data_IF_451034314834
#
_entry.id   IF_451034314834
#
_cell.length_a   1.000
_cell.length_b   1.000
_cell.length_c   1.000
_cell.angle_alpha   90.00
_cell.angle_beta   90.00
_cell.angle_gamma   90.00
#
_symmetry.space_group_name_H-M   'P 1'
#
loop_
_entity.id
_entity.type
_entity.pdbx_description
1 polymer ?
#
# COMPACT_ATOMS: atom_id res chain seq x y z
N UNK A 1 -12.31 20.76 0.37
CA UNK A 1 -11.09 20.57 -0.35
C UNK A 1 -11.03 19.10 -0.67
N UNK A 2 -11.18 19.04 -2.26
CA UNK A 2 -10.61 17.97 -3.10
C UNK A 2 -8.65 17.77 -3.50
N UNK A 3 -8.64 16.49 -2.90
CA UNK A 3 -7.20 16.44 -2.84
C UNK A 3 -6.84 15.67 -4.63
N UNK A 4 -6.36 16.19 -5.19
CA UNK A 4 -5.83 15.92 -6.81
C UNK A 4 -4.58 15.01 -6.43
N UNK A 5 -3.72 14.08 -8.16
CA UNK A 5 -2.79 13.57 -8.32
C UNK A 5 -1.88 15.07 -8.25
N UNK A 6 -1.90 16.07 -8.91
CA UNK A 6 -0.78 17.37 -8.84
C UNK A 6 -0.54 18.02 -7.89
N UNK A 7 -1.45 17.98 -6.34
CA UNK A 7 -1.20 18.12 -5.02
C UNK A 7 -0.20 17.56 -4.41
N UNK A 8 -0.08 16.07 -4.68
CA UNK A 8 1.02 15.03 -4.52
C UNK A 8 2.10 14.59 -4.73
N UNK A 9 2.54 15.49 -6.11
CA UNK A 9 3.73 15.69 -6.77
C UNK A 9 4.89 16.00 -5.58
N UNK A 10 6.03 15.61 -5.54
CA UNK A 10 6.47 15.72 -4.66
C UNK A 10 6.44 15.90 -2.80
N UNK A 11 5.59 15.19 -2.45
CA UNK A 11 4.90 14.91 -0.98
C UNK A 11 5.11 13.56 -0.88
N UNK A 12 4.96 14.01 0.38
CA UNK A 12 4.40 12.05 1.21
C UNK A 12 3.59 12.55 1.74
N UNK A 13 2.71 11.92 1.70
CA UNK A 13 1.05 11.87 1.99
C UNK A 13 0.82 10.47 2.74
N UNK A 14 -0.12 10.73 3.92
CA UNK A 14 -0.82 9.01 4.59
C UNK A 14 -2.37 9.82 4.58
N UNK A 15 -3.20 8.91 3.86
CA UNK A 15 -4.57 9.13 4.20
C UNK A 15 -4.84 7.82 5.48
N UNK A 16 -5.64 8.54 6.08
CA UNK A 16 -5.97 7.63 7.80
C UNK A 16 -7.42 7.86 7.82
N UNK A 17 -8.05 6.96 7.95
CA UNK A 17 -9.44 7.06 8.58
C UNK A 17 -9.92 5.31 8.63
N UNK A 18 -11.44 5.58 9.27
CA UNK A 18 -11.90 4.25 9.76
C UNK A 18 -12.13 3.13 8.99
N UNK A 19 -12.31 2.26 9.32
CA UNK A 19 -12.64 0.85 8.12
C UNK A 19 -13.94 1.55 6.86
N UNK A 20 -13.84 0.90 5.76
CA UNK A 20 -14.57 1.49 5.11
C UNK A 20 -15.23 2.96 4.43
N UNK A 21 -14.20 3.80 5.17
CA UNK A 21 -14.42 5.04 4.87
C UNK A 21 -14.05 5.70 3.47
N UNK A 22 -13.47 4.75 2.66
CA UNK A 22 -13.24 4.97 1.23
C UNK A 22 -12.11 5.09 1.30
N UNK A 23 -10.87 5.00 1.44
CA UNK A 23 -9.57 5.37 1.29
C UNK A 23 -8.92 4.63 0.54
N UNK A 24 -9.36 3.25 -0.10
CA UNK A 24 -9.05 2.75 -1.20
C UNK A 24 -9.58 2.93 -1.87
N UNK A 25 -10.48 3.64 -2.36
CA UNK A 25 -11.15 4.15 -3.69
C UNK A 25 -10.62 5.52 -3.42
N UNK A 26 -10.30 6.65 -2.77
CA UNK A 26 -9.17 7.35 -3.03
C UNK A 26 -8.32 7.11 -3.23
N UNK A 27 -7.54 6.47 -2.52
CA UNK A 27 -5.83 6.07 -3.40
C UNK A 27 -5.80 5.73 -4.79
N UNK A 28 -7.28 4.63 -5.25
CA UNK A 28 -7.15 4.44 -6.53
C UNK A 28 -7.08 5.60 -7.44
N UNK A 29 -8.23 6.29 -7.01
CA UNK A 29 -8.43 7.43 -7.93
C UNK A 29 -7.48 8.77 -8.20
N UNK A 30 -6.49 9.23 -6.89
CA UNK A 30 -5.39 9.50 -6.83
C UNK A 30 -4.09 8.70 -7.66
N UNK A 31 -4.17 7.60 -7.63
CA UNK A 31 -2.94 6.45 -8.72
C UNK A 31 -3.40 7.01 -10.21
N UNK A 32 -4.60 6.65 -10.51
CA UNK A 32 -4.99 6.98 -11.71
C UNK A 32 -4.22 8.42 -12.43
N UNK A 33 -4.57 9.32 -11.44
CA UNK A 33 -3.94 10.71 -11.49
C UNK A 33 -3.12 11.13 -11.99
N UNK A 34 -1.97 10.47 -10.89
CA UNK A 34 -0.55 9.86 -10.58
C UNK A 34 -0.12 9.69 -12.07
N UNK A 35 -0.44 8.39 -12.62
CA UNK A 35 -0.36 7.44 -13.74
C UNK A 35 -0.46 8.82 -14.65
N UNK A 36 -1.66 9.33 -14.98
CA UNK A 36 -1.53 10.13 -16.27
C UNK A 36 -0.52 11.81 -15.85
N UNK A 37 0.16 11.42 -14.76
CA UNK A 37 1.07 13.24 -15.07
C UNK A 37 2.44 12.57 -15.36
N UNK A 38 2.66 11.54 -14.87
CA UNK A 38 4.43 10.76 -14.93
C UNK A 38 4.33 9.44 -15.58
N UNK A 39 3.64 8.71 -15.82
CA UNK A 39 3.52 7.61 -16.75
C UNK A 39 4.03 6.52 -15.59
N UNK A 40 2.88 4.86 -16.16
CA UNK A 40 3.58 3.73 -15.38
C UNK A 40 4.74 3.42 -14.98
N UNK A 41 5.90 3.82 -15.82
CA UNK A 41 7.15 3.29 -15.60
C UNK A 41 7.77 4.14 -14.41
N UNK A 42 7.25 5.15 -14.05
CA UNK A 42 7.66 6.14 -12.84
C UNK A 42 7.35 6.08 -11.75
N UNK A 43 5.94 5.09 -11.82
CA UNK A 43 5.24 4.56 -10.03
C UNK A 43 5.12 2.90 -10.11
N UNK A 44 5.97 2.68 -8.80
CA UNK A 44 5.51 1.30 -8.08
C UNK A 44 4.34 1.43 -7.42
N UNK A 45 3.26 0.11 -6.67
CA UNK A 45 3.00 0.25 -6.21
C UNK A 45 3.10 -1.22 -5.23
N UNK A 46 3.10 -1.24 -3.83
CA UNK A 46 2.96 -2.03 -2.80
C UNK A 46 1.57 -2.45 -2.46
N UNK A 47 0.60 -3.10 -2.86
CA UNK A 47 0.09 -3.51 -2.54
C UNK A 47 0.03 -4.60 -1.10
N UNK A 48 -0.76 -4.12 0.46
CA UNK A 48 -0.58 -4.96 1.09
C UNK A 48 -2.11 -5.03 1.55
N UNK A 49 -3.01 -5.08 1.09
CA UNK A 49 -4.00 -5.56 1.34
C UNK A 49 -4.27 -6.83 1.33
N UNK A 50 -5.06 -7.30 2.45
CA UNK A 50 -5.91 -8.87 2.57
C UNK A 50 -6.61 -8.88 1.21
N UNK A 51 -6.95 -10.16 0.89
CA UNK A 51 -8.32 -10.23 -0.26
C UNK A 51 -9.44 -9.25 0.80
N UNK A 52 -10.23 -8.95 -0.37
CA UNK A 52 -11.36 -8.76 0.52
C UNK A 52 -12.21 -9.20 1.35
N UNK A 53 -12.64 -9.55 2.58
CA UNK A 53 -13.14 -10.16 3.64
C UNK A 53 -13.95 -9.43 4.37
N UNK A 54 -15.33 -10.04 4.43
CA UNK A 54 -16.43 -8.93 5.16
C UNK A 54 -16.72 -7.71 5.28
N UNK A 55 -16.21 -7.19 3.66
CA UNK A 55 -16.60 -5.92 3.38
C UNK A 55 -14.99 -5.10 3.90
N UNK A 56 -14.30 -5.72 4.41
CA UNK A 56 -12.87 -4.82 4.73
C UNK A 56 -12.27 -4.90 3.63
N UNK A 57 -10.90 -4.31 3.61
CA UNK A 57 -9.56 -4.64 2.20
C UNK A 57 -9.97 -4.14 1.13
N UNK A 58 -9.25 -4.81 0.01
CA UNK A 58 -9.42 -4.42 -1.35
C UNK A 58 -7.90 -4.08 -2.17
N UNK A 59 -7.47 -4.68 -3.23
CA UNK A 59 -6.54 -4.83 -3.82
C UNK A 59 -6.87 -3.26 -4.88
N UNK A 60 -5.59 -2.09 -4.87
CA UNK A 60 -5.71 -1.07 -5.94
C UNK A 60 -6.36 -2.24 -7.12
N UNK A 61 -5.31 -3.08 -7.68
CA UNK A 61 -5.67 -3.55 -9.09
C UNK A 61 -7.76 -3.87 -8.85
N UNK A 62 -8.34 -4.27 -8.12
CA UNK A 62 -9.99 -4.21 -8.51
C UNK A 62 -10.55 -3.33 -8.92
N UNK A 63 -9.40 -1.77 -9.30
CA UNK A 63 -10.06 -0.22 -9.60
C UNK A 63 -8.44 0.00 -10.23
N UNK A 64 -8.44 -0.39 -11.14
CA UNK A 64 -6.96 -0.50 -12.38
C UNK A 64 -6.48 -0.98 -13.10
N UNK A 65 -6.78 -0.46 -14.53
CA UNK A 65 -6.92 -0.42 -15.61
C UNK A 65 -5.08 -0.56 -16.13
N UNK A 66 -4.40 -0.43 -15.56
CA UNK A 66 -2.65 0.14 -16.04
C UNK A 66 -2.05 -1.29 -16.28
N UNK A 67 -1.89 -1.60 -17.53
CA UNK A 67 -0.90 -2.34 -18.11
C UNK A 67 0.62 -1.94 -17.84
N UNK A 68 1.67 -2.67 -17.71
CA UNK A 68 2.93 -2.14 -17.60
C UNK A 68 3.31 -1.42 -16.21
N UNK A 69 2.33 -1.23 -15.12
CA UNK A 69 2.69 -0.84 -13.63
C UNK A 69 3.21 -2.05 -13.88
N UNK A 70 4.46 -1.29 -12.32
CA UNK A 70 5.16 -2.14 -11.24
C UNK A 70 4.34 -2.52 -10.00
N UNK A 71 3.68 -3.45 -10.59
CA UNK A 71 2.84 -3.89 -8.71
C UNK A 71 2.77 -5.28 -8.33
N UNK A 72 3.40 -4.56 -7.38
CA UNK A 72 3.74 -5.84 -5.88
C UNK A 72 3.20 -5.95 -5.21
N UNK A 73 2.97 -7.34 -5.23
CA UNK A 73 1.68 -7.87 -3.89
C UNK A 73 2.32 -9.46 -3.45
N UNK A 74 2.36 -9.98 -2.45
CA UNK A 74 2.40 -10.94 -2.33
C UNK A 74 1.40 -11.83 -2.06
N UNK A 75 1.44 -13.49 -2.67
CA UNK A 75 0.76 -14.16 -3.03
C UNK A 75 -0.65 -14.60 -1.34
N UNK A 76 -0.44 -14.03 -0.12
CA UNK A 76 -1.07 -14.20 0.48
C UNK A 76 -1.22 -13.57 1.43
N UNK A 77 -1.96 -12.32 2.01
CA UNK A 77 -1.84 -11.29 3.10
C UNK A 77 -3.23 -11.99 4.02
N UNK A 78 -2.81 -12.10 5.62
CA UNK A 78 -4.44 -12.46 6.08
C UNK A 78 -4.75 -11.05 7.41
N UNK A 79 -5.90 -10.88 6.92
CA UNK A 79 -5.97 -9.92 8.17
C UNK A 79 -6.25 -10.57 9.49
N UNK A 80 -5.30 -10.00 10.27
CA UNK A 80 -4.97 -10.63 11.48
C UNK A 80 -6.06 -10.74 12.30
N UNK A 81 -6.81 -9.62 12.55
CA UNK A 81 -7.95 -9.20 13.29
C UNK A 81 -9.09 -9.83 13.01
N UNK A 82 -9.23 -10.25 11.87
CA UNK A 82 -10.79 -10.48 11.11
C UNK A 82 -10.27 -12.22 11.41
N UNK A 83 -9.47 -12.75 11.22
CA UNK A 83 -8.85 -14.13 11.20
C UNK A 83 -8.72 -14.82 12.37
N UNK A 84 -7.40 -14.53 13.22
CA UNK A 84 -7.48 -14.65 14.46
C UNK A 84 -8.85 -14.91 15.26
N UNK A 85 -8.41 -16.04 16.17
CA UNK A 85 -9.44 -16.27 17.56
C UNK A 85 -9.16 -15.91 18.73
N UNK A 86 -7.42 -15.93 18.87
CA UNK A 86 -6.73 -15.69 20.02
C UNK A 86 -6.03 -14.63 19.48
N UNK A 87 -4.89 -14.26 20.95
CA UNK A 87 -4.12 -13.14 20.99
C UNK A 87 -2.77 -13.78 19.86
N UNK A 88 -2.51 -15.16 20.14
CA UNK A 88 -1.88 -15.89 19.60
C UNK A 88 -1.65 -15.54 18.18
N UNK A 89 -3.08 -16.31 17.69
CA UNK A 89 -2.88 -15.99 16.34
C UNK A 89 -3.22 -15.06 15.71
N UNK A 90 -3.45 -13.69 16.23
CA UNK A 90 -3.29 -12.65 15.18
C UNK A 90 -2.19 -12.11 15.64
N UNK A 91 -0.73 -12.32 16.62
CA UNK A 91 0.48 -12.09 16.35
C UNK A 91 1.09 -12.84 14.77
N UNK A 92 0.61 -14.17 15.65
CA UNK A 92 1.20 -15.17 14.03
C UNK A 92 1.19 -14.36 12.99
N UNK A 93 -0.13 -14.07 12.77
CA UNK A 93 -0.76 -13.89 11.40
C UNK A 93 -0.06 -12.25 11.09
N UNK A 94 0.29 -11.59 11.75
CA UNK A 94 1.19 -10.06 11.80
C UNK A 94 2.38 -10.70 11.58
N UNK A 95 3.28 -11.17 11.95
CA UNK A 95 4.65 -11.87 11.65
C UNK A 95 4.25 -12.38 10.29
N UNK A 96 3.22 -13.35 10.22
CA UNK A 96 2.96 -14.34 8.85
C UNK A 96 3.37 -12.96 7.37
N UNK A 97 2.73 -12.43 7.63
CA UNK A 97 2.32 -10.85 6.72
C UNK A 97 3.47 -10.02 6.90
N UNK A 98 4.01 -9.91 7.69
CA UNK A 98 5.98 -8.86 7.41
C UNK A 98 6.41 -9.80 6.62
N UNK A 99 6.63 -11.31 7.42
CA UNK A 99 7.22 -12.18 6.57
C UNK A 99 7.21 -12.02 4.75
N UNK A 100 5.89 -12.20 4.32
CA UNK A 100 5.74 -12.08 3.22
C UNK A 100 5.48 -10.70 2.30
N UNK A 101 5.20 -9.68 3.10
CA UNK A 101 5.47 -8.20 2.88
C UNK A 101 7.15 -8.10 2.34
N UNK A 102 7.80 -7.91 3.40
CA UNK A 102 9.36 -7.70 3.80
C UNK A 102 9.82 -7.25 2.10
N UNK A 103 9.94 -8.83 1.35
CA UNK A 103 10.70 -8.96 -0.18
C UNK A 103 10.36 -7.89 -0.66
N UNK A 104 8.82 -7.41 -0.77
CA UNK A 104 7.98 -6.49 -1.67
C UNK A 104 8.51 -4.74 -1.14
N UNK A 105 9.20 -4.87 0.27
CA UNK A 105 9.71 -3.91 0.19
C UNK A 105 11.43 -3.58 -0.24
N UNK A 106 12.00 -4.75 0.49
CA UNK A 106 13.04 -4.28 -0.45
C UNK A 106 13.53 -4.84 -1.98
N UNK A 107 12.50 -5.12 -2.84
CA UNK A 107 12.52 -5.01 -4.03
C UNK A 107 12.07 -3.78 -4.31
N UNK A 108 11.53 -2.90 -3.90
CA UNK A 108 11.22 -1.89 -4.12
C UNK A 108 12.68 -0.93 -3.92
N UNK A 109 13.01 -1.06 -2.72
CA UNK A 109 14.05 -0.17 -2.11
C UNK A 109 15.86 -0.16 -3.29
N UNK A 110 15.70 -1.42 -3.98
CA UNK A 110 16.61 -1.80 -5.00
C UNK A 110 16.41 -0.99 -6.07
N UNK A 111 15.13 -0.84 -6.64
CA UNK A 111 15.11 -0.33 -8.00
C UNK A 111 13.77 0.67 -7.68
N UNK A 112 14.07 1.70 -6.84
CA UNK A 112 12.97 2.82 -6.51
C UNK A 112 12.42 3.41 -7.69
N UNK A 113 11.41 3.84 -7.75
CA UNK A 113 10.48 5.02 -8.58
C UNK A 113 10.06 6.24 -7.96
N UNK A 114 10.41 7.07 -9.26
CA UNK A 114 9.65 8.57 -8.72
C UNK A 114 8.34 8.15 -7.84
N UNK A 115 7.52 7.33 -7.50
CA UNK A 115 6.53 7.82 -7.02
C UNK A 115 6.15 6.14 -6.82
N UNK A 116 6.01 6.18 -5.37
CA UNK A 116 5.67 4.91 -4.50
C UNK A 116 4.11 4.86 -4.30
N UNK A 117 3.06 4.14 -4.24
CA UNK A 117 2.04 3.78 -3.66
C UNK A 117 2.28 2.91 -2.76
N UNK A 118 1.75 3.12 -1.07
CA UNK A 118 1.13 1.75 -0.71
C UNK A 118 -0.10 1.65 -0.32
N UNK A 119 -0.95 0.20 -0.39
CA UNK A 119 -2.61 0.03 0.40
C UNK A 119 -2.12 -0.53 1.05
N UNK A 120 -3.12 -0.33 2.53
CA UNK A 120 -3.18 -1.16 3.50
C UNK A 120 -1.64 -1.29 4.22
N UNK A 121 -1.25 0.12 4.47
CA UNK A 121 0.14 0.18 5.15
C UNK A 121 -0.08 0.13 6.61
N UNK A 122 -0.81 -0.58 7.67
CA UNK A 122 -0.89 -0.77 8.35
C UNK A 122 -0.49 -2.56 8.90
N UNK A 123 -0.89 -3.22 7.94
CA UNK A 123 -0.50 -4.44 7.67
C UNK A 123 0.63 -4.95 8.11
N UNK A 124 1.54 -3.88 7.18
CA UNK A 124 3.40 -4.28 7.37
C UNK A 124 3.39 -3.84 8.87
N UNK A 125 3.27 -2.86 9.18
CA UNK A 125 3.32 -1.98 10.50
C UNK A 125 2.82 -2.79 11.82
N UNK A 126 1.77 -4.04 11.86
CA UNK A 126 1.46 -5.16 12.68
C UNK A 126 2.99 -5.31 13.51
N UNK A 127 3.79 -5.58 12.78
CA UNK A 127 5.10 -6.75 12.75
C UNK A 127 5.91 -6.36 12.49
N UNK A 128 6.14 -5.57 11.41
CA UNK A 128 7.91 -4.66 10.13
C UNK A 128 7.92 -3.21 11.09
N UNK A 129 9.16 -2.62 11.08
CA UNK A 129 10.29 -1.79 11.47
C UNK A 129 9.51 -0.83 10.96
N UNK A 130 9.11 0.24 11.11
CA UNK A 130 8.86 1.62 10.86
C UNK A 130 9.82 2.15 9.67
N UNK A 131 11.34 1.78 10.20
CA UNK A 131 12.16 2.30 9.37
C UNK A 131 12.10 2.07 8.10
N UNK A 132 11.75 0.57 7.42
CA UNK A 132 11.37 0.29 6.50
C UNK A 132 10.93 1.03 5.21
N UNK A 133 9.40 1.32 6.09
CA UNK A 133 8.83 2.50 5.72
C UNK A 133 9.23 3.93 5.05
N UNK A 134 10.00 4.33 6.75
CA UNK A 134 10.42 5.56 5.96
C UNK A 134 11.79 5.71 5.02
N UNK A 135 11.98 4.47 5.22
CA UNK A 135 13.10 4.32 3.67
C UNK A 135 12.76 4.58 2.42
N UNK A 136 11.78 4.03 2.42
CA UNK A 136 11.00 3.49 1.04
C UNK A 136 10.17 5.37 0.39
N UNK A 137 9.64 5.84 1.90
CA UNK A 137 9.29 6.83 1.68
C UNK A 137 10.23 8.06 1.35
N UNK A 138 11.31 8.01 1.78
CA UNK A 138 12.45 8.73 1.58
C UNK A 138 13.43 8.30 -0.14
N UNK A 139 12.94 7.26 -0.34
CA UNK A 139 13.85 6.81 -1.47
C UNK A 139 12.41 7.66 -2.82
N UNK A 140 11.35 8.06 -2.80
CA UNK A 140 10.39 8.12 -3.61
C UNK A 140 10.83 9.53 -3.61
N UNK A 141 10.13 10.10 -4.65
CA UNK A 141 10.18 11.50 -4.97
C UNK A 141 8.48 12.16 -4.27
N UNK A 142 7.68 11.26 -4.86
CA UNK A 142 5.87 11.48 -3.90
C UNK A 142 5.41 10.41 -3.48
N UNK A 143 5.17 9.80 -2.07
CA UNK A 143 5.12 9.10 -1.74
C UNK A 143 3.87 9.09 -1.32
N UNK A 144 2.58 7.91 -1.57
CA UNK A 144 0.90 8.31 -1.14
C UNK A 144 0.81 7.07 -0.32
N UNK A 145 0.60 6.55 0.82
CA UNK A 145 -0.26 5.27 1.38
C UNK A 145 -1.19 5.61 2.32
N UNK A 146 -2.03 4.23 2.42
CA UNK A 146 -3.14 4.52 3.07
C UNK A 146 -3.25 3.49 4.49
N UNK A 147 -4.04 4.03 5.23
CA UNK A 147 -4.24 2.79 6.57
C UNK A 147 -5.33 3.15 7.06
#
# INVERSE_FOLDING_TARGET
MRLSGRDLLGRKVLIIGEVGAGKTRLTASLLEELLRLVGAAEVTVIDMAPPRFAGAGGRLRDYLSAEGLRYLEPERVVPPRLAGRTAEEVLAHARANYEALRPLVLAYLQRPTKVLVVNDLSIYLHAGPLEDVLSCARAAETFLANS
#
